data_IF_472794957964
#
_entry.id   IF_472794957964
#
_cell.length_a   1.000
_cell.length_b   1.000
_cell.length_c   1.000
_cell.angle_alpha   90.00
_cell.angle_beta   90.00
_cell.angle_gamma   90.00
#
_symmetry.space_group_name_H-M   'P 1'
#
loop_
_entity.id
_entity.type
_entity.pdbx_description
1 polymer ?
#
# COMPACT_ATOMS: atom_id res chain seq x y z
N UNK A 1 -2.25 -0.06 15.04
CA UNK A 1 -1.24 -1.11 13.98
C UNK A 1 -1.11 -2.30 14.23
N UNK A 2 -0.73 -2.74 15.49
CA UNK A 2 -0.42 -4.01 16.26
C UNK A 2 -1.87 -4.66 16.26
N UNK A 3 -3.08 -4.39 16.70
CA UNK A 3 -4.45 -5.06 16.59
C UNK A 3 -4.89 -5.29 15.38
N UNK A 4 -4.51 -4.43 14.20
CA UNK A 4 -4.71 -4.75 12.70
C UNK A 4 -4.03 -5.56 12.22
N UNK A 5 -2.59 -5.55 12.47
CA UNK A 5 -1.37 -6.37 11.74
C UNK A 5 -1.99 -8.33 12.15
N UNK A 6 -2.56 -8.01 13.59
CA UNK A 6 -2.62 -9.65 14.01
C UNK A 6 -4.60 -9.74 13.43
N UNK A 7 -5.55 -8.87 13.17
CA UNK A 7 -6.83 -9.15 12.45
C UNK A 7 -6.34 -9.67 11.20
N UNK A 8 -5.64 -8.80 10.52
CA UNK A 8 -5.05 -9.20 9.04
C UNK A 8 -4.43 -10.72 8.91
N UNK A 9 -3.69 -10.93 9.80
CA UNK A 9 -3.27 -12.18 10.09
C UNK A 9 -4.06 -13.74 10.30
N UNK A 10 -5.36 -12.94 10.95
CA UNK A 10 -6.43 -14.24 11.33
C UNK A 10 -7.07 -13.98 10.32
N UNK A 11 -7.29 -13.53 9.40
CA UNK A 11 -7.89 -13.40 8.21
C UNK A 11 -7.45 -14.54 7.29
N UNK A 12 -5.95 -13.94 6.84
CA UNK A 12 -5.41 -14.99 6.02
C UNK A 12 -5.50 -16.61 6.73
N UNK A 13 -5.42 -16.77 8.36
CA UNK A 13 -5.85 -17.88 8.71
C UNK A 13 -7.34 -18.57 8.06
N UNK A 14 -8.46 -18.11 8.13
CA UNK A 14 -9.50 -18.32 8.37
C UNK A 14 -9.92 -18.30 7.17
N UNK A 15 -8.91 -17.83 5.92
CA UNK A 15 -9.13 -18.09 4.32
C UNK A 15 -8.42 -19.53 4.02
N UNK A 16 -8.14 -20.04 5.12
CA UNK A 16 -7.37 -21.60 5.13
C UNK A 16 -5.96 -21.04 4.62
N UNK A 17 -4.86 -20.54 4.27
CA UNK A 17 -3.86 -20.52 4.55
C UNK A 17 -2.71 -20.28 5.84
N UNK A 18 -1.63 -20.93 5.58
CA UNK A 18 -0.91 -20.53 6.55
C UNK A 18 0.81 -19.90 5.98
N UNK A 19 0.99 -19.20 6.86
CA UNK A 19 2.75 -18.49 6.65
C UNK A 19 3.74 -19.37 7.61
N UNK A 20 4.98 -19.62 6.69
CA UNK A 20 6.14 -20.12 7.00
C UNK A 20 7.36 -19.12 8.08
N UNK A 21 6.75 -18.46 7.44
CA UNK A 21 7.61 -17.11 8.32
C UNK A 21 6.74 -16.64 9.52
N UNK A 22 7.54 -16.03 10.17
CA UNK A 22 6.65 -15.61 11.58
C UNK A 22 6.28 -14.55 11.19
N UNK A 23 4.59 -13.59 12.07
CA UNK A 23 4.58 -12.33 11.87
C UNK A 23 5.09 -11.22 12.29
N UNK A 24 5.61 -10.40 11.58
CA UNK A 24 6.71 -9.51 11.68
C UNK A 24 5.68 -8.69 12.94
N UNK A 25 6.94 -8.15 13.29
CA UNK A 25 7.17 -6.78 14.36
C UNK A 25 6.77 -5.51 13.83
N UNK A 26 5.95 -5.13 13.98
CA UNK A 26 5.63 -3.08 13.57
C UNK A 26 6.52 -2.21 14.12
N UNK A 27 7.31 -1.67 13.58
CA UNK A 27 8.31 -0.55 14.43
C UNK A 27 7.82 0.83 13.64
N UNK A 28 8.06 1.81 14.38
CA UNK A 28 7.58 2.74 14.05
C UNK A 28 8.80 4.12 14.15
N UNK A 29 9.02 4.19 12.98
CA UNK A 29 10.56 4.86 12.45
C UNK A 29 9.99 5.66 11.23
N UNK A 30 11.43 6.93 11.29
CA UNK A 30 11.28 7.74 9.88
C UNK A 30 11.15 6.83 8.62
N UNK A 31 10.26 6.02 8.07
CA UNK A 31 10.75 5.28 6.60
C UNK A 31 10.27 5.67 5.70
N UNK A 32 10.97 6.24 4.62
CA UNK A 32 10.42 6.16 3.44
C UNK A 32 8.88 5.43 2.78
N UNK A 33 8.49 6.74 2.11
CA UNK A 33 6.80 6.10 1.84
C UNK A 33 5.74 5.95 3.50
N UNK A 34 5.85 5.81 4.08
CA UNK A 34 5.07 5.61 5.11
C UNK A 34 5.04 4.43 5.36
N UNK A 35 5.45 3.20 5.08
CA UNK A 35 5.68 1.82 5.03
C UNK A 35 6.63 1.07 4.41
N UNK A 36 7.15 0.07 4.98
CA UNK A 36 8.28 -0.87 4.46
C UNK A 36 8.00 -2.25 4.88
N UNK A 37 7.67 -3.56 4.41
CA UNK A 37 8.22 -4.79 4.77
C UNK A 37 9.74 -4.79 4.09
N UNK A 38 10.33 -5.61 5.06
CA UNK A 38 11.50 -6.38 4.94
C UNK A 38 11.71 -7.37 5.56
N UNK A 39 11.86 -8.97 4.12
CA UNK A 39 11.88 -10.26 4.06
C UNK A 39 13.32 -10.60 4.83
N UNK A 40 14.47 -9.54 4.75
CA UNK A 40 15.43 -10.39 5.54
C UNK A 40 15.47 -9.68 6.82
N UNK A 41 14.69 -9.59 7.41
CA UNK A 41 14.43 -9.13 9.19
C UNK A 41 13.08 -9.67 9.21
N UNK A 42 12.38 -9.70 8.76
CA UNK A 42 10.79 -9.89 8.60
C UNK A 42 10.04 -8.79 9.71
N UNK A 43 10.11 -7.32 9.23
CA UNK A 43 10.14 -6.07 9.86
C UNK A 43 8.88 -5.61 9.05
N UNK A 44 7.99 -5.49 9.64
CA UNK A 44 6.41 -3.92 8.80
C UNK A 44 7.50 -2.71 9.90
N UNK A 45 8.04 -1.95 8.90
CA UNK A 45 8.17 -0.44 9.57
C UNK A 45 7.01 0.88 9.36
N UNK A 46 6.80 1.78 9.77
CA UNK A 46 5.69 2.74 9.82
C UNK A 46 6.07 3.71 10.04
N UNK A 47 5.67 5.06 10.22
CA UNK A 47 6.09 6.16 10.23
C UNK A 47 5.05 6.64 11.51
N UNK A 48 5.48 7.86 12.13
CA UNK A 48 4.72 8.54 12.86
C UNK A 48 4.21 9.91 12.31
N UNK A 49 3.02 10.74 12.37
CA UNK A 49 2.96 12.16 12.29
C UNK A 49 4.06 13.18 13.05
N UNK A 50 4.77 12.79 13.96
CA UNK A 50 5.56 13.88 14.84
C UNK A 50 7.02 13.40 14.02
N UNK A 51 7.16 12.11 13.17
CA UNK A 51 8.15 11.79 12.59
C UNK A 51 8.75 12.67 10.96
N UNK A 52 7.41 13.00 10.80
CA UNK A 52 7.16 13.40 9.54
C UNK A 52 8.43 14.56 9.07
N UNK A 53 8.95 14.61 8.04
CA UNK A 53 9.67 16.05 7.75
C UNK A 53 8.62 16.94 7.27
N UNK A 54 9.05 18.34 7.13
CA UNK A 54 7.91 19.04 6.39
C UNK A 54 7.49 18.86 5.90
N UNK A 55 8.46 18.59 4.70
CA UNK A 55 8.12 18.07 3.04
C UNK A 55 7.01 17.03 3.30
N UNK A 56 7.46 15.98 3.92
CA UNK A 56 6.71 14.72 4.25
C UNK A 56 5.28 15.16 4.12
N UNK A 57 4.67 15.92 5.54
CA UNK A 57 3.88 16.35 6.16
C UNK A 57 2.88 17.44 5.36
N UNK A 58 3.57 18.47 4.63
CA UNK A 58 3.26 19.32 3.51
C UNK A 58 2.44 18.64 2.11
N UNK A 59 2.89 17.59 2.00
CA UNK A 59 2.06 16.24 0.95
C UNK A 59 1.08 15.98 1.59
N UNK A 60 0.32 16.06 2.98
CA UNK A 60 -0.89 15.75 3.25
C UNK A 60 -1.85 16.82 3.50
N UNK A 61 -1.78 17.92 3.59
CA UNK A 61 -1.92 19.31 3.73
C UNK A 61 -2.41 19.60 2.04
N UNK A 62 -1.83 19.03 0.89
CA UNK A 62 -1.86 19.17 -0.24
C UNK A 62 -2.94 18.27 -0.60
N UNK A 63 -3.33 17.00 -0.43
CA UNK A 63 -4.38 16.10 -0.73
C UNK A 63 -5.40 16.62 -0.09
N UNK A 64 -5.69 17.52 1.14
CA UNK A 64 -7.07 17.68 1.58
C UNK A 64 -7.03 18.90 1.51
N UNK A 65 -6.58 19.58 0.52
CA UNK A 65 -6.64 20.66 -0.34
C UNK A 65 -6.34 22.38 0.37
N UNK A 66 -6.51 23.62 0.18
CA UNK A 66 -6.01 24.69 0.90
C UNK A 66 -6.05 25.81 2.21
N UNK A 67 -7.51 24.68 2.52
CA UNK A 67 -8.13 25.02 4.06
C UNK A 67 -7.88 23.90 5.02
N UNK A 68 -7.23 22.95 4.98
CA UNK A 68 -6.51 21.64 5.54
C UNK A 68 -5.95 22.00 6.39
N UNK A 69 -6.88 21.91 7.81
CA UNK A 69 -6.06 22.10 9.38
C UNK A 69 -5.17 20.89 9.61
N UNK A 70 -4.02 20.89 10.88
CA UNK A 70 -3.27 20.39 11.00
C UNK A 70 -3.77 19.06 11.36
N UNK A 71 -5.29 19.06 12.40
CA UNK A 71 -6.38 17.68 12.84
C UNK A 71 -6.47 17.13 11.45
N UNK A 72 -7.01 18.09 10.82
CA UNK A 72 -7.32 17.12 9.08
C UNK A 72 -6.34 16.61 8.41
N UNK A 73 -5.08 16.89 8.23
CA UNK A 73 -3.61 16.67 7.47
C UNK A 73 -3.69 15.16 8.47
N UNK A 74 -3.12 15.55 9.64
CA UNK A 74 -2.63 14.29 10.61
C UNK A 74 -3.82 13.21 10.74
N UNK A 75 -4.96 13.37 10.31
CA UNK A 75 -6.23 12.77 10.06
C UNK A 75 -5.65 11.44 8.97
N UNK A 76 -5.63 12.22 7.92
CA UNK A 76 -5.64 11.62 6.50
C UNK A 76 -4.21 10.76 6.36
N UNK A 77 -3.17 11.21 7.27
CA UNK A 77 -1.96 10.13 7.51
C UNK A 77 -2.20 9.32 8.31
N UNK A 78 -3.12 8.95 9.28
CA UNK A 78 -3.03 8.04 9.82
C UNK A 78 -4.11 7.21 9.55
N UNK A 79 -5.10 7.71 8.60
CA UNK A 79 -6.26 6.59 8.19
C UNK A 79 -5.40 6.71 6.72
N UNK A 80 -4.51 6.98 5.92
CA UNK A 80 -3.23 6.51 5.23
C UNK A 80 -2.93 5.84 5.49
N UNK A 81 -1.78 5.43 6.50
CA UNK A 81 -0.79 5.27 6.33
C UNK A 81 -0.76 4.14 7.58
N UNK A 82 -1.68 4.04 8.76
CA UNK A 82 -1.62 3.43 9.62
C UNK A 82 -2.41 2.25 9.38
N UNK A 83 -3.82 2.43 8.50
CA UNK A 83 -4.98 1.37 8.01
C UNK A 83 -4.57 1.34 6.60
N UNK A 84 -4.34 2.34 5.38
CA UNK A 84 -4.18 1.23 3.98
C UNK A 84 -2.66 1.11 4.12
N UNK A 85 -2.18 1.74 4.45
CA UNK A 85 -0.03 1.45 3.87
C UNK A 85 -0.25 0.23 4.98
N UNK A 86 -0.61 -0.13 6.12
CA UNK A 86 0.06 -1.58 6.74
C UNK A 86 -0.73 -2.91 6.23
N UNK A 87 -1.94 -2.63 5.69
CA UNK A 87 -2.31 -3.77 5.57
C UNK A 87 -1.46 -4.00 3.75
N UNK A 88 -1.52 -2.93 2.89
CA UNK A 88 -0.38 -3.49 1.99
C UNK A 88 0.80 -3.79 2.01
N UNK A 89 1.41 -3.28 2.96
CA UNK A 89 2.53 -3.80 3.28
C UNK A 89 3.00 -5.54 3.94
N UNK A 90 1.50 -5.78 4.51
CA UNK A 90 0.90 -7.04 5.19
C UNK A 90 0.74 -8.08 4.01
N UNK A 91 0.26 -7.78 3.07
CA UNK A 91 0.05 -8.31 1.24
C UNK A 91 1.67 -9.09 0.94
N UNK A 92 2.87 -7.67 1.00
CA UNK A 92 3.99 -8.48 1.03
C UNK A 92 4.34 -9.13 1.59
N UNK A 93 3.75 -9.11 3.11
CA UNK A 93 4.29 -10.38 4.14
C UNK A 93 3.85 -11.59 3.58
N UNK A 94 2.61 -11.38 3.15
CA UNK A 94 1.60 -12.55 3.10
C UNK A 94 2.75 -13.41 1.39
N UNK A 95 3.13 -12.38 0.56
CA UNK A 95 4.01 -12.84 -0.98
C UNK A 95 5.04 -13.33 -0.21
N UNK A 96 5.95 -13.32 0.48
CA UNK A 96 7.13 -13.88 0.86
C UNK A 96 6.86 -14.95 1.70
N UNK A 97 6.22 -15.09 2.55
CA UNK A 97 5.18 -16.52 2.67
C UNK A 97 5.17 -17.28 1.58
N UNK A 98 4.68 -16.86 0.43
CA UNK A 98 4.42 -17.69 -0.73
C UNK A 98 5.83 -17.67 -1.84
N UNK A 99 7.09 -17.43 -1.21
CA UNK A 99 8.17 -17.07 -2.49
C UNK A 99 8.50 -16.18 -3.23
N UNK A 100 7.23 -15.25 -3.09
CA UNK A 100 7.19 -14.10 -3.72
C UNK A 100 8.49 -12.96 -3.91
N UNK A 101 9.22 -12.75 -4.77
CA UNK A 101 10.34 -11.90 -4.43
C UNK A 101 10.64 -10.78 -5.00
N UNK A 102 11.27 -9.86 -5.04
CA UNK A 102 12.16 -9.15 -6.07
C UNK A 102 12.74 -10.54 -7.60
N UNK A 103 13.22 -11.42 -6.68
CA UNK A 103 13.84 -12.21 -7.25
C UNK A 103 13.01 -13.53 -8.47
N UNK A 104 11.91 -13.56 -8.09
CA UNK A 104 10.88 -14.74 -8.63
C UNK A 104 9.35 -13.72 -9.02
N UNK A 105 9.36 -12.76 -8.85
CA UNK A 105 8.82 -11.44 -9.83
C UNK A 105 9.14 -10.07 -10.08
N UNK A 106 8.46 -9.45 -11.26
CA UNK A 106 8.53 -8.15 -11.43
C UNK A 106 8.69 -7.02 -10.16
N UNK A 107 8.69 -6.33 -9.71
CA UNK A 107 8.13 -4.87 -8.84
C UNK A 107 6.58 -4.07 -9.31
N UNK A 108 6.46 -4.21 -10.69
CA UNK A 108 4.75 -3.93 -11.01
C UNK A 108 3.55 -5.19 -9.97
N UNK A 109 4.47 -6.42 -10.43
CA UNK A 109 3.33 -7.71 -9.95
C UNK A 109 2.88 -7.74 -8.78
N UNK A 110 4.73 -7.21 -8.06
CA UNK A 110 4.68 -7.56 -6.35
C UNK A 110 4.00 -6.43 -5.87
N UNK A 111 3.80 -5.59 -5.81
CA UNK A 111 3.25 -3.38 -5.44
C UNK A 111 1.73 -4.05 -6.11
N UNK A 112 1.10 -4.41 -7.51
CA UNK A 112 0.08 -4.62 -7.48
C UNK A 112 -0.68 -5.81 -6.63
N UNK A 113 0.04 -7.06 -6.51
CA UNK A 113 -0.44 -7.75 -5.38
C UNK A 113 -0.88 -7.71 -4.57
N UNK A 114 -0.17 -6.96 -3.64
CA UNK A 114 -0.29 -6.20 -2.12
C UNK A 114 -1.02 -5.14 -2.21
N UNK A 115 -1.58 -4.38 -3.06
CA UNK A 115 -2.76 -3.22 -3.51
C UNK A 115 -4.36 -4.54 -3.92
N UNK A 116 -4.13 -5.27 -4.49
CA UNK A 116 -5.33 -6.24 -4.62
C UNK A 116 -5.38 -6.81 -3.38
N UNK A 117 -4.42 -7.72 -2.22
CA UNK A 117 -4.25 -8.08 -1.10
C UNK A 117 -5.41 -7.15 -0.22
N UNK A 118 -5.02 -5.78 -0.36
CA UNK A 118 -5.40 -4.75 0.65
C UNK A 118 -6.43 -4.36 0.22
N UNK A 119 -6.59 -4.06 -0.74
CA UNK A 119 -7.88 -4.12 -1.48
C UNK A 119 -9.09 -4.93 -0.91
N UNK A 120 -9.02 -6.33 -1.37
CA UNK A 120 -9.80 -7.15 -0.54
C UNK A 120 -9.82 -7.32 1.29
N UNK A 121 -8.90 -7.59 1.36
CA UNK A 121 -9.34 -7.17 2.90
C UNK A 121 -10.58 -5.96 3.05
N UNK A 122 -10.11 -4.78 2.82
CA UNK A 122 -10.82 -3.81 3.39
C UNK A 122 -12.03 -4.16 2.35
N UNK A 123 -12.12 -4.37 1.32
CA UNK A 123 -13.88 -4.58 0.90
C UNK A 123 -14.86 -5.96 1.95
N UNK A 124 -14.13 -6.67 2.55
CA UNK A 124 -14.57 -7.05 3.47
C UNK A 124 -14.85 -6.94 4.88
N UNK A 125 -13.63 -5.84 5.32
CA UNK A 125 -13.52 -6.06 6.54
C UNK A 125 -14.11 -4.23 7.26
N UNK A 126 -14.27 -3.32 6.12
CA UNK A 126 -14.43 -1.97 6.23
C UNK A 126 -15.02 -1.52 4.95
N UNK A 127 -15.43 -1.27 4.06
CA UNK A 127 -16.09 -1.08 3.27
C UNK A 127 -15.44 0.55 2.80
N UNK A 128 -15.63 1.26 4.28
CA UNK A 128 -15.65 2.79 4.49
C UNK A 128 -14.20 3.39 4.06
N UNK A 129 -12.88 2.23 4.36
CA UNK A 129 -11.51 2.46 4.02
C UNK A 129 -12.01 2.56 2.80
N UNK A 130 -11.67 1.52 1.81
CA UNK A 130 -12.33 2.01 0.42
C UNK A 130 -12.76 3.11 -0.33
N UNK A 131 -13.70 3.29 0.42
CA UNK A 131 -14.37 4.89 -0.08
C UNK A 131 -13.93 5.98 0.29
N UNK A 132 -13.29 5.89 1.25
CA UNK A 132 -12.59 7.53 1.94
C UNK A 132 -11.02 7.28 0.86
N UNK A 133 -10.33 6.41 0.48
CA UNK A 133 -8.83 6.58 0.04
C UNK A 133 -9.11 6.60 -1.80
N UNK A 134 -10.52 6.51 -1.93
CA UNK A 134 -10.42 6.64 -3.64
C UNK A 134 -10.17 7.66 -3.98
N UNK A 135 -11.32 8.65 -3.72
CA UNK A 135 -11.22 10.50 -4.18
C UNK A 135 -9.50 10.42 -3.95
N UNK A 136 -9.25 10.24 -2.66
CA UNK A 136 -7.45 10.43 -2.27
C UNK A 136 -6.42 9.83 -4.07
N UNK A 137 -6.71 9.04 -3.97
CA UNK A 137 -5.69 8.57 -5.19
C UNK A 137 -6.54 8.99 -6.21
N UNK A 138 -7.36 9.38 -6.52
CA UNK A 138 -7.96 10.02 -7.88
C UNK A 138 -7.27 11.48 -8.20
N UNK A 139 -7.37 12.09 -6.30
CA UNK A 139 -6.96 13.77 -6.31
C UNK A 139 -4.89 13.38 -6.63
N UNK A 140 -4.73 11.94 -6.52
CA UNK A 140 -2.97 12.21 -6.60
C UNK A 140 -3.08 11.93 -8.45
N UNK A 141 -3.52 11.18 -8.79
CA UNK A 141 -3.34 10.64 -10.77
C UNK A 141 -3.87 11.99 -11.08
N UNK A 142 -5.04 13.16 -10.09
CA UNK A 142 -4.94 14.52 -11.06
C UNK A 142 -3.86 15.61 -10.96
N UNK A 143 -3.35 15.43 -9.94
CA UNK A 143 -2.42 16.61 -9.34
C UNK A 143 -1.24 16.30 -9.60
N UNK A 144 -0.28 15.13 -9.54
CA UNK A 144 1.19 14.92 -9.72
C UNK A 144 1.07 14.40 -11.49
N UNK A 145 2.10 14.83 -11.78
CA UNK A 145 2.66 14.90 -13.30
C UNK A 145 2.40 13.16 -13.66
N UNK A 146 1.93 12.54 -15.13
CA UNK A 146 2.51 11.31 -15.13
C UNK A 146 3.65 11.00 -15.55
N UNK A 147 4.02 10.23 -14.88
CA UNK A 147 5.57 9.87 -14.71
C UNK A 147 6.60 9.14 -16.60
N UNK A 148 5.22 8.39 -16.81
CA UNK A 148 5.27 7.44 -17.39
C UNK A 148 5.14 8.39 -19.37
N UNK A 149 6.82 8.39 -19.91
CA UNK A 149 6.80 9.42 -21.47
C UNK A 149 5.81 8.90 -22.23
N UNK A 150 5.56 10.23 -22.88
CA UNK A 150 4.36 9.50 -23.92
C UNK A 150 4.88 8.26 -24.79
N UNK A 151 3.58 7.01 -24.69
CA UNK A 151 3.95 6.17 -25.91
C UNK A 151 4.64 5.01 -25.08
N UNK A 152 5.36 5.09 -24.00
CA UNK A 152 5.45 3.90 -23.21
C UNK A 152 5.00 3.29 -22.81
N UNK A 153 4.78 2.18 -22.05
CA UNK A 153 3.65 1.33 -21.40
C UNK A 153 4.18 1.55 -19.76
N UNK A 154 3.13 1.35 -19.16
CA UNK A 154 3.25 1.83 -17.75
C UNK A 154 3.82 1.14 -16.97
N UNK A 155 3.49 -0.64 -17.43
CA UNK A 155 4.08 -1.29 -16.25
C UNK A 155 5.34 -1.88 -16.46
N UNK A 156 6.04 -1.96 -17.89
CA UNK A 156 7.37 -2.14 -18.36
C UNK A 156 8.33 -0.83 -17.83
N UNK A 157 8.04 0.10 -17.71
CA UNK A 157 8.43 2.02 -17.50
C UNK A 157 8.25 1.73 -15.78
N UNK A 158 7.64 0.94 -15.13
CA UNK A 158 7.67 1.11 -14.13
C UNK A 158 8.61 -0.10 -13.23
N UNK A 159 8.84 -1.14 -13.71
CA UNK A 159 9.99 -2.21 -13.55
C UNK A 159 11.10 -1.92 -14.32
N UNK A 160 11.46 -1.13 -15.28
CA UNK A 160 12.87 -0.76 -15.38
C UNK A 160 13.13 0.49 -14.58
N UNK A 161 12.19 1.48 -13.87
CA UNK A 161 12.66 2.55 -12.97
C UNK A 161 12.40 2.28 -11.61
N UNK A 162 11.94 1.26 -10.99
CA UNK A 162 11.29 0.90 -9.82
C UNK A 162 12.43 1.51 -8.58
N UNK A 163 13.47 1.49 -8.73
CA UNK A 163 14.33 2.05 -7.40
C UNK A 163 14.72 3.50 -7.82
N UNK A 164 14.19 4.36 -8.87
CA UNK A 164 14.04 5.54 -8.90
C UNK A 164 13.09 6.16 -8.38
N UNK A 165 12.20 5.58 -8.56
CA UNK A 165 10.71 5.69 -8.82
C UNK A 165 10.37 5.95 -6.73
N UNK A 166 11.09 4.95 -6.31
CA UNK A 166 10.50 4.86 -4.94
C UNK A 166 10.65 6.57 -3.96
N UNK A 167 11.63 7.05 -4.04
CA UNK A 167 12.17 8.30 -3.03
C UNK A 167 11.22 9.50 -3.90
N UNK A 168 10.35 9.52 -4.35
CA UNK A 168 9.83 10.15 -5.87
C UNK A 168 8.12 10.54 -5.57
N UNK A 169 7.24 11.42 -5.80
CA UNK A 169 5.66 11.44 -6.33
C UNK A 169 5.79 10.77 -7.40
N UNK A 170 6.50 10.10 -8.12
CA UNK A 170 6.23 8.97 -9.41
C UNK A 170 5.46 7.91 -8.62
N UNK A 171 6.28 7.31 -7.59
CA UNK A 171 5.92 6.02 -7.34
C UNK A 171 4.29 6.29 -6.82
N UNK A 172 4.42 7.14 -6.04
CA UNK A 172 3.14 7.58 -5.59
C UNK A 172 2.20 7.37 -6.82
N UNK A 173 2.03 7.98 -7.47
CA UNK A 173 1.44 8.14 -8.64
C UNK A 173 1.06 6.90 -9.26
N UNK A 174 1.94 5.87 -9.48
CA UNK A 174 1.82 4.37 -9.56
C UNK A 174 1.08 3.67 -8.64
N UNK A 175 1.18 3.86 -7.58
CA UNK A 175 0.40 2.88 -6.17
C UNK A 175 -1.05 3.75 -6.19
N UNK A 176 -1.43 4.96 -6.29
CA UNK A 176 -2.46 5.63 -6.62
C UNK A 176 -3.31 4.83 -8.15
N UNK A 177 -2.60 4.66 -9.55
CA UNK A 177 -3.03 3.94 -10.24
C UNK A 177 -3.39 2.46 -9.87
N UNK A 178 -2.68 1.70 -9.28
CA UNK A 178 -2.97 0.07 -9.02
C UNK A 178 -3.75 0.27 -7.92
N UNK A 179 -3.61 0.83 -7.00
CA UNK A 179 -4.83 1.36 -5.82
C UNK A 179 -6.24 1.51 -6.79
N UNK A 180 -6.45 2.34 -7.65
CA UNK A 180 -8.01 2.24 -7.94
C UNK A 180 -8.58 1.19 -8.85
N UNK A 181 -7.08 0.72 -9.41
CA UNK A 181 -7.21 -0.61 -10.71
C UNK A 181 -7.93 -1.91 -9.95
N UNK A 182 -7.16 -1.86 -8.91
CA UNK A 182 -7.64 -3.22 -7.68
C UNK A 182 -8.80 -2.57 -7.69
N UNK A 183 -9.79 -1.35 -7.27
CA UNK A 183 -10.92 -1.35 -6.36
C UNK A 183 -11.78 -1.14 -7.55
N UNK A 184 -11.71 -1.38 -8.97
CA UNK A 184 -12.49 -1.88 -10.35
C UNK A 184 -12.74 -3.13 -10.75
N UNK A 185 -11.99 -4.05 -9.38
CA UNK A 185 -11.99 -5.56 -9.82
C UNK A 185 -13.27 -5.65 -9.83
N UNK A 186 -14.03 -6.38 -10.87
CA UNK A 186 -15.27 -7.03 -10.98
C UNK A 186 -15.44 -8.13 -11.84
N UNK A 187 -16.33 -9.32 -10.43
CA UNK A 187 -16.58 -9.66 -9.78
C UNK A 187 -15.67 -8.88 -8.52
N UNK A 188 -15.99 -8.26 -7.29
CA UNK A 188 -15.08 -7.96 -6.53
C UNK A 188 -14.07 -9.09 -5.97
N UNK A 189 -13.54 -9.64 -5.75
CA UNK A 189 -12.60 -10.55 -5.26
C UNK A 189 -12.68 -10.60 -3.85
N UNK A 190 -12.86 -11.95 -2.84
CA UNK A 190 -12.98 -11.86 -1.59
C UNK A 190 -11.05 -12.20 -1.07
N UNK A 191 -11.21 -11.55 -0.31
CA UNK A 191 -9.57 -11.95 0.05
C UNK A 191 -9.19 -13.53 0.23
N UNK A 192 -9.92 -14.17 0.39
CA UNK A 192 -9.44 -15.63 0.02
C UNK A 192 -9.37 -16.23 -1.46
N UNK A 193 -9.71 -15.58 -2.29
CA UNK A 193 -9.82 -15.75 -3.27
C UNK A 193 -8.44 -15.03 -4.00
N UNK A 194 -8.02 -13.78 -3.37
CA UNK A 194 -6.60 -13.14 -4.40
C UNK A 194 -5.61 -13.77 -3.49
N UNK A 195 -5.71 -14.42 -1.95
CA UNK A 195 -4.82 -14.83 -1.73
C UNK A 195 -4.57 -16.14 -2.26
N UNK A 196 -5.47 -16.71 -2.56
CA UNK A 196 -4.98 -18.29 -3.29
C UNK A 196 -4.59 -17.64 -5.19
N UNK A 197 -4.66 -16.31 -5.46
CA UNK A 197 -4.08 -16.14 -6.89
C UNK A 197 -2.74 -15.65 -6.36
N UNK A 198 -1.97 -15.45 -5.12
CA UNK A 198 -0.93 -14.79 -4.94
C UNK A 198 -0.03 -16.56 -4.88
N UNK A 199 0.97 -16.39 -5.87
CA UNK A 199 1.73 -17.84 -5.78
C UNK A 199 2.62 -17.64 -6.91
#
# INVERSE_FOLDING_TARGET
MTALRDAFVQSVKDAGFTCSIAVPPVMVEDVPSFGSYDPETNTLRTSAWSLLKPEESQMFYHFMGPNATEEIARKEFEDGVHHWVIVHELGHWFQACRGITEKTAKPYAIEFGADRIAAAYWNEHDPGVIAHQRPVFEAILHNFPNPVPEGASVEPFFNDHYQELGPTPGYLWFQSRMCLTAFEEKPKPSLKRVLAETR
#
